data_IF_589625917697
#
_entry.id   IF_589625917697
#
_cell.length_a   1.000
_cell.length_b   1.000
_cell.length_c   1.000
_cell.angle_alpha   90.00
_cell.angle_beta   90.00
_cell.angle_gamma   90.00
#
_symmetry.space_group_name_H-M   'P 1'
#
loop_
_entity.id
_entity.type
_entity.pdbx_description
1 polymer ?
#
# COMPACT_ATOMS: atom_id res chain seq x y z
N UNK A 1 10.88 9.71 21.57
CA UNK A 1 11.61 10.65 21.02
C UNK A 1 10.84 12.34 21.45
N UNK A 2 11.52 12.86 21.53
CA UNK A 2 10.65 14.48 21.33
C UNK A 2 10.52 15.06 19.86
N UNK A 3 9.47 15.45 19.54
CA UNK A 3 9.15 16.01 18.37
C UNK A 3 10.32 16.79 17.30
N UNK A 4 11.00 17.20 18.35
CA UNK A 4 12.58 17.88 17.79
C UNK A 4 13.46 16.60 16.96
N UNK A 5 13.78 15.55 18.09
CA UNK A 5 14.71 14.29 17.55
C UNK A 5 14.11 13.74 16.34
N UNK A 6 12.50 13.53 16.47
CA UNK A 6 11.70 12.73 15.43
C UNK A 6 12.27 13.83 14.11
N UNK A 7 11.90 15.36 14.23
CA UNK A 7 12.08 15.61 12.96
C UNK A 7 13.16 16.47 12.47
N UNK A 8 14.28 15.56 13.03
CA UNK A 8 16.36 15.94 12.76
C UNK A 8 16.27 14.22 12.02
N UNK A 9 15.73 13.79 12.90
CA UNK A 9 15.65 12.03 11.91
C UNK A 9 15.24 11.57 10.69
N UNK A 10 14.27 12.48 10.00
CA UNK A 10 13.05 12.61 9.25
C UNK A 10 14.13 13.30 8.05
N UNK A 11 14.58 14.64 8.64
CA UNK A 11 15.80 15.45 7.21
C UNK A 11 16.69 14.69 7.28
N UNK A 12 17.74 13.87 8.29
CA UNK A 12 18.48 13.10 8.15
C UNK A 12 18.69 12.11 6.60
N UNK A 13 17.32 11.06 7.22
CA UNK A 13 16.76 10.45 6.70
C UNK A 13 16.47 10.88 4.82
N UNK A 14 15.46 11.66 4.53
CA UNK A 14 16.15 12.71 3.29
C UNK A 14 16.73 13.02 2.46
N UNK A 15 17.71 13.22 3.07
CA UNK A 15 19.12 13.32 2.63
C UNK A 15 19.87 12.46 1.93
N UNK A 16 19.32 11.07 2.92
CA UNK A 16 20.10 10.15 2.86
C UNK A 16 19.30 9.27 1.67
N UNK A 17 18.17 9.87 1.34
CA UNK A 17 17.19 8.51 0.28
C UNK A 17 17.71 9.66 -1.25
N UNK A 18 17.88 11.08 -0.78
CA UNK A 18 17.99 12.00 -2.07
C UNK A 18 19.88 11.61 -2.39
N UNK A 19 20.33 11.29 -1.10
CA UNK A 19 21.93 10.97 -1.79
C UNK A 19 21.89 9.43 -2.44
N UNK A 20 21.38 8.39 -2.17
CA UNK A 20 20.70 7.33 -2.78
C UNK A 20 20.58 7.44 -4.50
N UNK A 21 19.57 8.42 -4.92
CA UNK A 21 19.14 9.45 -6.35
C UNK A 21 20.22 9.39 -7.01
N UNK A 22 21.19 9.93 -6.71
CA UNK A 22 22.28 10.48 -7.31
C UNK A 22 23.13 8.98 -8.13
N UNK A 23 23.40 7.97 -7.45
CA UNK A 23 23.60 7.09 -7.60
C UNK A 23 23.14 5.62 -6.97
N UNK A 24 22.34 5.07 -7.14
CA UNK A 24 21.48 4.06 -7.06
C UNK A 24 21.95 2.93 -6.39
N UNK A 25 22.57 2.48 -7.64
CA UNK A 25 23.60 1.24 -7.66
C UNK A 25 24.75 1.34 -6.85
N UNK A 26 25.30 2.63 -6.56
CA UNK A 26 26.40 2.72 -5.43
C UNK A 26 25.95 2.98 -4.13
N UNK A 27 24.72 3.91 -3.96
CA UNK A 27 24.73 4.51 -2.80
C UNK A 27 23.86 3.99 -1.94
N UNK A 28 22.86 3.03 -2.55
CA UNK A 28 21.33 2.35 -2.00
C UNK A 28 21.99 1.21 -0.88
N UNK A 29 23.24 0.24 -1.71
CA UNK A 29 23.77 -0.27 -0.47
C UNK A 29 24.40 -0.02 0.87
N UNK A 30 24.98 1.05 0.57
CA UNK A 30 25.44 2.14 1.54
C UNK A 30 24.95 2.36 3.04
N UNK A 31 23.81 2.80 2.27
CA UNK A 31 22.23 3.32 3.41
C UNK A 31 21.95 1.94 3.91
N UNK A 32 21.60 0.88 3.32
CA UNK A 32 21.02 -0.29 3.88
C UNK A 32 22.15 -0.74 5.24
N UNK A 33 23.50 -0.57 4.56
CA UNK A 33 24.41 -0.74 5.85
C UNK A 33 23.93 0.10 6.60
N UNK A 34 23.84 1.21 6.64
CA UNK A 34 23.65 2.28 7.55
C UNK A 34 22.76 2.16 8.65
N UNK A 35 21.66 1.61 7.96
CA UNK A 35 19.92 1.69 8.65
C UNK A 35 20.26 0.01 9.50
N UNK A 36 21.01 -0.58 8.59
CA UNK A 36 21.14 -2.09 9.71
C UNK A 36 21.97 -1.53 11.20
N UNK A 37 22.96 -0.89 11.32
CA UNK A 37 23.62 -0.21 12.06
C UNK A 37 22.57 0.45 12.96
N UNK A 38 22.04 1.78 12.19
CA UNK A 38 21.10 2.14 13.26
C UNK A 38 20.35 1.51 13.70
N UNK A 39 19.73 0.40 13.22
CA UNK A 39 18.32 -0.21 13.89
C UNK A 39 19.03 -1.13 15.21
N UNK A 40 20.32 -1.81 14.71
CA UNK A 40 20.70 -2.23 16.39
C UNK A 40 20.24 -3.35 16.28
N UNK A 41 19.56 -3.90 17.54
CA UNK A 41 19.25 -5.16 18.06
C UNK A 41 17.28 -5.36 17.96
N UNK A 42 17.14 -3.77 17.16
CA UNK A 42 15.34 -3.79 17.23
C UNK A 42 14.80 -4.61 16.33
N UNK A 43 15.41 -5.26 14.77
CA UNK A 43 15.20 -6.12 14.16
C UNK A 43 16.22 -7.53 14.18
N UNK A 44 15.81 -8.39 13.17
CA UNK A 44 16.44 -9.30 12.91
C UNK A 44 17.17 -9.48 12.21
N UNK A 45 18.47 -9.87 11.97
CA UNK A 45 19.25 -9.77 10.95
C UNK A 45 18.94 -10.04 9.29
N UNK A 46 17.73 -10.95 9.60
CA UNK A 46 16.89 -11.64 8.57
C UNK A 46 16.31 -9.78 7.12
N UNK A 47 15.87 -9.41 8.18
CA UNK A 47 15.42 -7.98 7.59
C UNK A 47 15.72 -7.29 7.06
N UNK A 48 17.64 -7.20 7.09
CA UNK A 48 18.70 -6.27 6.21
C UNK A 48 19.17 -7.65 5.45
N UNK A 49 19.72 -8.71 5.37
CA UNK A 49 19.98 -9.80 4.72
C UNK A 49 19.70 -9.98 3.73
N UNK A 50 18.30 -10.01 3.06
CA UNK A 50 17.70 -9.34 1.68
C UNK A 50 17.73 -8.93 0.86
N UNK A 51 17.40 -7.85 1.25
CA UNK A 51 17.28 -6.68 0.58
C UNK A 51 18.99 -6.01 0.13
N UNK A 52 19.59 -6.37 0.91
CA UNK A 52 21.47 -6.37 1.58
C UNK A 52 21.67 -7.06 -0.02
N UNK A 53 21.06 -8.31 -0.57
CA UNK A 53 21.56 -9.32 -1.22
C UNK A 53 20.80 -8.28 -2.52
N UNK A 54 19.36 -8.09 -2.51
CA UNK A 54 18.87 -7.84 -3.87
C UNK A 54 19.54 -6.29 -4.43
N UNK A 55 20.09 -5.81 -3.75
CA UNK A 55 20.53 -4.33 -4.43
C UNK A 55 22.07 -4.55 -4.68
N UNK A 56 22.74 -5.47 -4.21
CA UNK A 56 24.41 -6.00 -4.46
C UNK A 56 24.03 -7.31 -5.70
N UNK A 57 23.13 -8.12 -5.69
CA UNK A 57 23.72 -8.86 -6.34
C UNK A 57 22.59 -9.12 -7.69
N UNK A 58 23.55 -8.74 -9.01
CA UNK A 58 22.67 -8.70 -10.12
C UNK A 58 22.15 -9.96 -10.40
N UNK A 59 22.47 -10.71 -10.12
CA UNK A 59 22.30 -12.30 -10.94
C UNK A 59 20.71 -12.35 -9.47
N UNK A 60 20.85 -11.85 -8.57
CA UNK A 60 19.23 -12.02 -7.49
C UNK A 60 18.18 -11.03 -8.95
N UNK A 61 16.53 -12.34 -8.74
CA UNK A 61 15.83 -11.94 -9.64
C UNK A 61 14.75 -10.50 -9.16
N UNK A 62 15.19 -10.65 -8.32
CA UNK A 62 14.76 -9.03 -7.32
C UNK A 62 15.41 -8.02 -7.66
N UNK A 63 16.36 -7.88 -8.37
CA UNK A 63 17.41 -6.51 -8.49
C UNK A 63 16.82 -5.40 -9.25
N UNK A 64 16.65 -6.18 -10.56
CA UNK A 64 16.20 -5.62 -11.66
C UNK A 64 14.98 -4.41 -11.31
N UNK A 65 14.30 -5.69 -10.93
CA UNK A 65 12.55 -4.78 -10.41
C UNK A 65 12.91 -3.91 -9.37
N UNK A 66 13.73 -4.14 -8.05
CA UNK A 66 14.02 -3.25 -6.87
C UNK A 66 14.42 -1.64 -7.57
N UNK A 67 15.41 -1.46 -8.98
CA UNK A 67 16.25 -0.56 -9.68
C UNK A 67 14.96 -0.19 -10.50
N UNK A 68 14.04 -0.79 -10.84
CA UNK A 68 12.86 -0.28 -11.88
C UNK A 68 12.28 0.79 -11.15
N UNK A 69 12.07 0.45 -9.84
CA UNK A 69 10.75 1.32 -9.23
C UNK A 69 11.22 2.61 -8.86
N UNK A 70 12.54 3.07 -8.49
CA UNK A 70 13.10 4.23 -8.89
C UNK A 70 13.02 5.01 -10.10
N UNK A 71 13.11 4.38 -11.32
CA UNK A 71 12.92 4.79 -12.44
C UNK A 71 11.06 5.18 -12.66
N UNK A 72 10.31 4.15 -11.96
CA UNK A 72 8.79 4.27 -12.97
C UNK A 72 8.25 5.06 -11.38
N UNK A 73 8.26 5.31 -10.83
CA UNK A 73 7.66 6.23 -9.94
C UNK A 73 8.39 7.43 -9.40
N UNK A 74 7.06 8.29 -9.07
CA UNK A 74 7.27 9.57 -8.64
C UNK A 74 8.21 9.67 -7.41
N UNK A 75 9.48 10.29 -7.80
CA UNK A 75 10.69 9.98 -7.31
C UNK A 75 10.35 11.08 -5.63
N UNK A 76 9.86 12.18 -5.32
CA UNK A 76 9.41 12.62 -4.30
C UNK A 76 8.39 12.19 -3.70
N UNK A 77 7.12 11.47 -4.65
CA UNK A 77 5.92 10.58 -3.78
C UNK A 77 7.00 9.24 -2.89
N UNK A 78 7.18 8.33 -3.84
CA UNK A 78 8.38 7.44 -3.44
C UNK A 78 9.12 7.61 -1.96
N UNK A 79 9.71 8.67 -2.20
CA UNK A 79 10.69 9.39 -0.75
C UNK A 79 10.26 9.23 0.19
N UNK A 80 8.75 9.65 -0.07
CA UNK A 80 8.10 10.09 1.40
C UNK A 80 7.68 9.02 1.57
N UNK A 81 6.76 8.10 0.82
CA UNK A 81 6.53 6.44 1.29
C UNK A 81 7.88 5.95 2.01
N UNK A 82 9.00 5.85 1.36
CA UNK A 82 9.88 5.11 1.92
C UNK A 82 10.44 5.94 3.03
N UNK A 83 10.39 6.85 3.35
CA UNK A 83 10.42 7.49 4.71
C UNK A 83 9.31 7.37 5.74
N UNK A 84 8.50 7.15 5.81
CA UNK A 84 7.23 7.15 6.26
C UNK A 84 7.18 5.80 6.48
N UNK A 85 6.96 5.24 6.16
CA UNK A 85 7.11 3.41 6.55
C UNK A 85 8.41 3.02 6.97
N UNK A 86 9.62 3.62 6.94
CA UNK A 86 11.03 3.49 7.38
C UNK A 86 10.76 3.85 8.85
N UNK A 87 10.77 5.09 9.08
CA UNK A 87 10.63 5.51 10.31
C UNK A 87 9.51 5.60 11.23
N UNK A 88 8.15 6.26 10.04
CA UNK A 88 7.26 6.41 11.55
C UNK A 88 6.42 5.28 11.19
N UNK A 89 5.98 4.09 10.47
CA UNK A 89 5.60 2.75 10.43
C UNK A 89 6.83 1.57 11.26
N UNK A 90 7.80 1.27 10.95
CA UNK A 90 8.91 0.62 11.44
C UNK A 90 9.48 0.90 12.31
N UNK A 91 10.34 2.21 12.49
CA UNK A 91 11.16 2.31 13.59
C UNK A 91 10.58 2.99 14.86
N UNK A 92 9.35 4.29 14.76
CA UNK A 92 9.03 4.74 15.72
C UNK A 92 7.74 3.92 16.39
N UNK A 93 7.21 3.49 15.37
CA UNK A 93 5.29 2.93 15.25
C UNK A 93 5.97 1.68 16.23
N UNK A 94 6.58 0.61 15.68
CA UNK A 94 7.49 -0.37 16.67
C UNK A 94 7.69 -0.16 18.03
N UNK A 95 8.48 0.62 18.19
CA UNK A 95 9.18 0.75 19.12
C UNK A 95 7.70 1.40 20.47
N UNK A 96 6.90 2.42 19.77
CA UNK A 96 5.90 2.45 20.51
C UNK A 96 4.34 1.47 20.65
N UNK A 97 4.53 0.39 19.60
CA UNK A 97 3.96 -0.81 19.61
C UNK A 97 4.52 -1.81 21.20
N UNK A 98 5.85 -1.74 21.10
CA UNK A 98 6.29 -2.82 22.06
C UNK A 98 6.10 -2.49 23.57
N UNK A 99 6.28 -0.80 23.52
CA UNK A 99 5.75 -0.32 24.68
C UNK A 99 4.89 -0.60 25.30
N UNK A 100 4.09 -0.41 24.40
CA UNK A 100 2.36 -0.10 24.74
C UNK A 100 1.68 -1.37 24.80
N UNK A 101 2.28 -2.79 23.80
CA UNK A 101 1.96 -4.05 24.39
C UNK A 101 2.36 -4.83 25.84
N UNK A 102 3.51 -3.93 26.34
CA UNK A 102 4.25 -4.51 28.05
C UNK A 102 2.91 -3.42 28.51
N UNK A 103 2.08 -2.40 28.67
CA UNK A 103 1.63 -1.87 29.45
C UNK A 103 0.03 -2.07 29.38
N UNK A 104 -0.26 -2.45 28.38
CA UNK A 104 -1.87 -2.89 28.32
C UNK A 104 -2.07 -3.93 28.24
N UNK A 105 -0.69 -5.20 28.15
CA UNK A 105 -1.11 -6.75 28.13
C UNK A 105 -1.44 -7.21 27.16
N UNK A 106 -1.73 -6.86 25.87
CA UNK A 106 -2.49 -7.02 24.98
C UNK A 106 -1.96 -6.81 23.69
N UNK A 107 -2.47 -7.89 22.77
CA UNK A 107 -1.38 -7.26 21.11
C UNK A 107 -2.09 -6.24 20.39
N UNK A 108 -1.29 -4.63 19.99
CA UNK A 108 -1.64 -3.71 19.83
C UNK A 108 -1.40 -4.30 18.02
N UNK A 109 -2.55 -3.63 17.18
CA UNK A 109 -1.69 -4.01 15.62
C UNK A 109 -1.18 -3.33 15.20
N UNK A 110 -0.51 -3.42 13.95
CA UNK A 110 0.53 -2.92 13.39
C UNK A 110 -0.02 -2.01 11.97
N UNK A 111 -1.08 -2.88 11.54
CA UNK A 111 -2.31 -2.08 10.81
C UNK A 111 -3.45 -2.02 11.05
N UNK A 112 -4.28 -0.87 10.34
CA UNK A 112 -5.92 -0.91 10.78
C UNK A 112 -6.55 -1.24 9.42
N UNK A 113 -7.58 -1.45 9.29
CA UNK A 113 -8.62 -1.70 8.04
C UNK A 113 -9.48 -1.31 8.51
N UNK A 114 -9.76 -0.38 7.68
CA UNK A 114 -11.47 0.16 7.89
C UNK A 114 -12.02 0.48 6.37
N UNK A 115 -13.15 0.47 6.61
CA UNK A 115 -14.48 0.53 5.27
C UNK A 115 -15.01 2.24 5.52
N UNK A 116 -14.60 3.26 5.06
CA UNK A 116 -14.99 4.30 5.38
C UNK A 116 -16.25 4.21 4.19
N UNK A 117 -16.97 3.10 4.01
CA UNK A 117 -18.11 3.09 3.02
C UNK A 117 -18.35 2.06 3.23
N UNK A 118 -20.16 1.06 3.40
CA UNK A 118 -20.17 0.39 2.60
C UNK A 118 -20.82 0.38 1.03
N UNK A 119 -20.87 1.98 0.94
CA UNK A 119 -21.67 2.06 -0.96
C UNK A 119 -20.56 1.10 -1.65
N UNK A 120 -20.90 0.85 -2.51
CA UNK A 120 -20.29 0.39 -3.87
C UNK A 120 -20.80 0.90 -5.42
N UNK A 121 -19.96 1.11 -5.96
CA UNK A 121 -20.79 1.80 -7.33
C UNK A 121 -20.85 0.42 -8.62
N UNK A 122 -20.42 -0.99 -7.84
CA UNK A 122 -20.48 -2.47 -8.66
C UNK A 122 -21.36 -3.27 -7.85
N UNK A 123 -21.45 -4.69 -8.29
CA UNK A 123 -22.45 -5.55 -7.80
C UNK A 123 -21.74 -6.78 -8.01
N UNK A 124 -20.24 -6.87 -7.84
CA UNK A 124 -19.80 -8.39 -7.93
C UNK A 124 -20.37 -9.60 -7.51
N UNK A 125 -20.49 -10.44 -8.01
CA UNK A 125 -20.83 -12.02 -7.77
C UNK A 125 -19.48 -12.51 -6.14
N UNK A 126 -20.71 -12.73 -5.49
CA UNK A 126 -20.00 -13.23 -3.70
C UNK A 126 -18.92 -12.10 -3.59
N UNK A 127 -19.10 -10.65 -3.36
CA UNK A 127 -18.91 -10.01 -2.75
C UNK A 127 -19.01 -9.86 -1.25
N UNK A 128 -18.38 -9.64 -0.43
CA UNK A 128 -18.32 -10.05 1.01
C UNK A 128 -19.27 -9.02 1.53
N UNK A 129 -18.70 -7.73 1.20
CA UNK A 129 -19.32 -6.61 1.74
C UNK A 129 -21.32 -6.12 0.91
N UNK A 130 -21.23 -6.95 -0.01
CA UNK A 130 -22.59 -6.85 -0.44
C UNK A 130 -24.03 -7.16 0.41
N UNK A 131 -23.14 -7.98 1.35
CA UNK A 131 -24.15 -8.45 2.72
C UNK A 131 -24.71 -6.82 3.32
N UNK A 132 -23.77 -6.45 3.87
CA UNK A 132 -23.81 -5.32 4.73
C UNK A 132 -24.82 -4.23 3.99
N UNK A 133 -25.14 -4.57 3.20
CA UNK A 133 -26.21 -3.05 2.09
C UNK A 133 -25.20 -1.90 1.66
N UNK A 134 -25.98 -1.00 1.17
CA UNK A 134 -24.88 0.14 1.00
C UNK A 134 -24.99 1.27 1.64
N UNK A 135 -25.51 1.28 2.97
CA UNK A 135 -26.38 2.59 3.78
C UNK A 135 -24.45 2.80 4.86
N UNK A 136 -24.64 2.17 5.54
CA UNK A 136 -23.51 2.06 6.38
C UNK A 136 -22.26 3.14 6.05
N UNK A 137 -21.60 4.10 6.73
CA UNK A 137 -20.22 5.03 6.26
C UNK A 137 -20.16 5.35 7.77
N UNK A 138 -18.94 5.73 7.67
CA UNK A 138 -17.92 6.20 8.76
C UNK A 138 -17.91 7.66 8.53
N UNK A 139 -18.31 8.67 9.49
CA UNK A 139 -17.90 9.51 10.07
C UNK A 139 -16.76 9.83 9.41
N UNK A 140 -16.24 10.88 8.81
CA UNK A 140 -14.78 12.34 9.04
C UNK A 140 -14.29 12.00 10.33
N UNK A 141 -14.89 12.41 11.30
CA UNK A 141 -14.33 12.92 12.05
C UNK A 141 -14.33 11.31 13.22
N UNK A 142 -15.04 10.49 12.98
CA UNK A 142 -14.75 9.32 13.31
C UNK A 142 -13.30 8.83 13.36
N UNK A 143 -13.47 8.85 11.75
CA UNK A 143 -11.78 8.07 11.04
C UNK A 143 -11.00 8.90 11.51
N UNK A 144 -10.83 9.98 11.48
CA UNK A 144 -9.62 11.02 12.68
C UNK A 144 -9.33 10.69 13.93
N UNK A 145 -10.71 10.30 14.85
CA UNK A 145 -10.18 9.86 15.69
C UNK A 145 -9.61 8.46 16.26
N UNK A 146 -9.88 8.03 15.62
CA UNK A 146 -9.44 6.42 15.29
C UNK A 146 -8.15 6.21 14.47
N UNK A 147 -7.65 7.13 13.76
CA UNK A 147 -5.92 7.08 13.20
C UNK A 147 -5.04 8.00 14.55
N UNK A 148 -5.80 8.89 14.91
CA UNK A 148 -5.34 9.60 16.50
C UNK A 148 -5.07 8.97 17.78
N UNK A 149 -6.12 8.23 18.17
CA UNK A 149 -5.58 7.08 18.75
C UNK A 149 -5.03 6.12 18.46
N UNK A 150 -4.96 5.52 17.50
CA UNK A 150 -4.07 4.43 16.75
C UNK A 150 -2.68 4.86 16.80
N UNK A 151 -2.28 5.87 16.35
CA UNK A 151 -0.89 6.87 16.20
C UNK A 151 -0.62 6.58 17.78
N UNK A 152 -1.09 7.15 18.80
CA UNK A 152 -0.75 6.98 20.71
C UNK A 152 -0.39 5.49 20.73
N UNK A 153 -1.02 4.80 19.62
CA UNK A 153 -0.26 3.38 20.55
C UNK A 153 0.79 2.76 19.32
N UNK A 154 1.24 3.68 18.25
CA UNK A 154 1.97 3.32 17.72
C UNK A 154 1.72 2.60 16.58
N UNK A 155 0.18 2.38 15.81
CA UNK A 155 0.38 2.16 14.71
C UNK A 155 -0.27 3.27 13.55
N UNK A 156 1.14 2.74 12.54
CA UNK A 156 0.72 4.10 11.64
C UNK A 156 0.53 3.74 10.19
N UNK A 157 0.42 2.73 9.63
CA UNK A 157 -0.18 1.89 8.60
C UNK A 157 -2.36 1.42 8.72
N UNK A 158 -2.69 1.89 7.91
CA UNK A 158 -4.25 2.00 7.48
C UNK A 158 -4.26 1.60 6.12
N UNK A 159 -5.19 0.68 6.62
CA UNK A 159 -5.99 0.21 4.85
C UNK A 159 -7.72 0.87 4.88
N UNK A 160 -7.93 1.38 3.69
CA UNK A 160 -9.23 1.16 3.20
C UNK A 160 -9.63 0.35 2.20
N UNK A 161 -10.81 -0.46 2.58
CA UNK A 161 -12.08 -1.39 1.91
C UNK A 161 -13.17 -0.97 2.39
N UNK A 162 -14.02 -1.90 2.47
CA UNK A 162 -15.47 -1.74 2.66
C UNK A 162 -16.29 -2.44 1.32
N UNK A 163 -17.14 -1.54 0.79
CA UNK A 163 -17.83 -1.17 -1.06
C UNK A 163 -16.53 -0.96 -1.26
N UNK A 164 -16.62 0.36 -2.41
CA UNK A 164 -15.56 0.87 -2.98
C UNK A 164 -15.32 2.27 -2.47
N UNK A 165 -13.97 2.21 -1.38
CA UNK A 165 -13.50 3.51 -0.81
C UNK A 165 -13.12 4.77 -1.34
N UNK A 166 -13.06 4.73 -2.81
CA UNK A 166 -12.83 5.76 -3.53
C UNK A 166 -14.32 6.27 -4.03
N UNK A 167 -15.41 6.05 -3.00
CA UNK A 167 -16.72 6.94 -3.13
C UNK A 167 -16.82 7.98 -2.12
N UNK A 168 -15.82 7.62 -1.33
CA UNK A 168 -15.25 8.48 0.26
C UNK A 168 -14.02 9.22 -0.71
N UNK A 169 -13.29 9.08 -1.69
CA UNK A 169 -12.07 9.52 -2.22
C UNK A 169 -11.78 10.98 -1.45
N UNK A 170 -12.45 11.86 -1.19
CA UNK A 170 -12.30 13.58 -0.92
C UNK A 170 -11.99 12.98 0.66
N UNK A 171 -12.67 12.17 1.54
CA UNK A 171 -12.17 11.86 2.80
C UNK A 171 -11.10 11.25 3.16
N UNK A 172 -10.77 10.69 2.00
CA UNK A 172 -9.66 9.73 2.33
C UNK A 172 -8.17 10.63 2.25
N UNK A 173 -8.52 11.51 1.33
CA UNK A 173 -7.16 12.48 0.76
C UNK A 173 -7.21 13.62 1.66
N UNK A 174 -8.33 13.90 2.69
CA UNK A 174 -8.47 15.01 3.42
C UNK A 174 -7.18 14.14 4.73
N UNK A 175 -8.04 12.72 4.96
CA UNK A 175 -6.86 11.89 6.43
C UNK A 175 -5.62 11.97 5.80
N UNK A 176 -5.16 11.61 4.49
CA UNK A 176 -3.91 11.39 3.81
C UNK A 176 -3.28 12.90 4.21
N UNK A 177 -3.72 13.83 3.89
CA UNK A 177 -3.22 15.47 4.01
C UNK A 177 -2.96 15.81 5.47
N UNK A 178 -4.28 15.30 6.51
CA UNK A 178 -3.82 15.77 7.70
C UNK A 178 -2.55 14.76 8.86
N UNK A 179 -2.44 13.06 8.28
CA UNK A 179 -1.85 12.82 8.68
C UNK A 179 -0.45 12.01 7.57
N UNK A 180 0.34 13.28 7.19
CA UNK A 180 1.63 12.60 6.52
C UNK A 180 2.80 11.63 6.94
N UNK A 181 2.93 11.37 8.53
CA UNK A 181 3.16 10.65 9.22
C UNK A 181 2.60 9.08 9.23
N UNK A 182 1.40 8.97 8.29
CA UNK A 182 0.95 7.69 8.39
C UNK A 182 1.60 7.18 6.60
N UNK A 183 0.88 6.09 6.54
CA UNK A 183 0.86 5.11 5.15
C UNK A 183 -0.45 4.81 4.94
N UNK A 184 -1.09 5.14 3.66
CA UNK A 184 -2.95 4.52 3.78
C UNK A 184 -2.26 3.81 2.50
N UNK A 185 -3.29 2.57 2.40
CA UNK A 185 -3.23 1.32 0.90
C UNK A 185 -5.19 1.79 1.20
N UNK A 186 -5.41 1.95 -0.15
CA UNK A 186 -6.91 1.68 -0.54
C UNK A 186 -7.11 0.81 -1.90
N UNK A 187 -7.90 -0.81 -1.27
CA UNK A 187 -8.49 -1.48 -2.34
C UNK A 187 -9.86 -1.13 -2.94
N UNK A 188 -9.39 -1.16 -3.98
CA UNK A 188 -10.80 -0.49 -4.99
C UNK A 188 -10.49 -1.53 -6.33
N UNK A 189 -11.48 -0.76 -6.53
CA UNK A 189 -12.20 -1.18 -8.23
C UNK A 189 -11.55 -0.56 -9.39
N UNK A 190 -10.79 0.63 -9.26
CA UNK A 190 -9.84 1.30 -9.60
C UNK A 190 -11.16 2.17 -10.80
N UNK A 191 -12.40 1.84 -10.87
CA UNK A 191 -13.49 2.80 -11.76
C UNK A 191 -13.49 4.18 -11.33
N UNK A 192 -13.24 4.62 -10.55
CA UNK A 192 -13.21 6.25 -9.88
C UNK A 192 -12.05 6.98 -10.18
N UNK A 193 -10.75 6.06 -10.67
CA UNK A 193 -9.71 6.82 -10.67
C UNK A 193 -9.79 7.41 -12.11
N UNK A 194 -9.16 9.24 -11.52
CA UNK A 194 -8.41 9.47 -12.30
C UNK A 194 -7.44 10.62 -12.64
N UNK A 195 -6.83 11.69 -13.45
CA UNK A 195 -6.10 12.42 -13.38
C UNK A 195 -6.13 12.89 -12.08
N UNK A 196 -7.03 13.80 -12.02
CA UNK A 196 -6.80 14.91 -10.87
C UNK A 196 -6.88 13.77 -9.31
N UNK A 197 -7.67 12.69 -9.22
CA UNK A 197 -7.50 11.98 -7.96
C UNK A 197 -5.78 11.60 -8.09
N UNK A 198 -5.10 11.48 -8.88
CA UNK A 198 -3.73 10.98 -9.45
C UNK A 198 -2.61 12.19 -8.75
N UNK A 199 -2.94 13.41 -9.06
CA UNK A 199 -2.74 14.70 -8.73
C UNK A 199 -2.61 15.27 -7.37
N UNK A 200 -3.47 14.74 -6.46
CA UNK A 200 -4.06 14.54 -4.99
C UNK A 200 -2.79 13.67 -4.46
N UNK A 201 -3.14 12.50 -5.13
CA UNK A 201 -2.00 10.98 -4.27
C UNK A 201 -1.03 11.49 -4.24
N UNK A 202 -0.01 12.59 -5.70
CA UNK A 202 0.87 13.40 -5.11
C UNK A 202 1.36 13.99 -4.44
N UNK A 203 0.33 14.66 -4.09
CA UNK A 203 0.60 15.74 -3.19
C UNK A 203 0.20 15.66 -1.99
N UNK A 204 -0.36 14.45 -1.20
CA UNK A 204 -0.43 13.60 -0.43
C UNK A 204 0.56 12.60 -0.27
N UNK A 205 1.52 12.36 -0.69
CA UNK A 205 2.35 11.22 -1.12
C UNK A 205 2.47 10.28 0.03
N UNK A 206 1.22 9.79 0.71
CA UNK A 206 1.35 8.77 1.60
C UNK A 206 -0.03 7.92 0.57
N UNK A 207 -0.26 8.21 0.16
CA UNK A 207 -1.51 7.14 -0.66
C UNK A 207 -1.10 6.21 -1.49
N UNK A 208 -1.45 4.54 -1.43
CA UNK A 208 -1.08 3.81 -2.63
C UNK A 208 -2.54 3.21 -2.90
N UNK A 209 -2.59 2.51 -3.79
CA UNK A 209 -3.82 1.61 -4.32
C UNK A 209 -3.48 0.17 -4.73
N UNK A 210 -4.36 -0.88 -4.14
CA UNK A 210 -4.31 -1.87 -4.85
C UNK A 210 -5.51 -2.12 -5.94
N UNK A 211 -5.25 -2.21 -7.10
CA UNK A 211 -6.82 -1.97 -8.14
C UNK A 211 -6.94 -3.63 -8.10
N UNK A 212 -8.59 -4.01 -7.82
CA UNK A 212 -9.27 -5.62 -7.82
C UNK A 212 -9.27 -6.02 -9.86
N UNK A 213 -8.54 -6.87 -9.76
CA UNK A 213 -8.38 -7.51 -11.11
C UNK A 213 -8.58 -9.07 -11.04
N UNK A 214 -9.50 -9.90 -11.56
CA UNK A 214 -9.93 -10.86 -11.46
C UNK A 214 -9.14 -12.11 -13.01
N UNK A 215 -7.93 -11.36 -13.39
CA UNK A 215 -7.32 -12.23 -14.28
C UNK A 215 -7.90 -11.78 -15.71
N UNK A 216 -8.37 -12.48 -16.96
CA UNK A 216 -8.95 -12.31 -18.38
C UNK A 216 -9.91 -11.03 -18.53
N UNK A 217 -9.91 -10.64 -19.11
CA UNK A 217 -11.80 -9.54 -19.12
C UNK A 217 -12.49 -10.74 -18.55
N UNK A 218 -12.67 -11.92 -19.58
CA UNK A 218 -13.68 -12.52 -19.36
C UNK A 218 -13.70 -13.25 -17.68
N UNK A 219 -13.08 -13.84 -17.14
CA UNK A 219 -13.15 -13.66 -15.26
C UNK A 219 -13.52 -12.59 -15.06
N UNK A 220 -13.21 -11.33 -15.15
CA UNK A 220 -13.01 -10.26 -14.23
C UNK A 220 -14.83 -9.83 -14.66
N UNK A 221 -15.12 -9.73 -15.97
CA UNK A 221 -16.20 -9.33 -16.15
C UNK A 221 -17.33 -10.48 -15.66
N UNK A 222 -17.07 -11.56 -15.59
CA UNK A 222 -17.89 -12.93 -15.34
C UNK A 222 -18.09 -12.57 -14.12
N UNK A 223 -17.55 -11.78 -12.90
CA UNK A 223 -17.29 -11.63 -11.88
C UNK A 223 -17.86 -10.16 -11.01
N UNK A 224 -17.38 -9.21 -11.56
CA UNK A 224 -17.77 -7.92 -11.75
C UNK A 224 -18.22 -7.05 -12.47
N UNK A 225 -18.71 -7.53 -13.46
CA UNK A 225 -19.86 -6.42 -14.48
C UNK A 225 -19.05 -6.94 -15.82
N UNK A 226 -19.57 -6.25 -16.51
CA UNK A 226 -19.31 -6.03 -17.70
C UNK A 226 -18.56 -4.66 -18.44
N UNK A 227 -17.21 -4.53 -19.05
CA UNK A 227 -16.55 -3.58 -19.37
C UNK A 227 -15.86 -3.46 -17.92
N UNK A 228 -15.90 -3.90 -16.59
CA UNK A 228 -15.28 -3.47 -15.54
C UNK A 228 -13.93 -3.70 -15.61
N UNK A 229 -13.40 -4.64 -16.58
CA UNK A 229 -12.29 -4.92 -16.79
C UNK A 229 -11.14 -4.05 -17.36
N UNK A 230 -11.94 -3.41 -18.81
CA UNK A 230 -11.09 -1.95 -19.65
C UNK A 230 -11.11 -1.19 -18.45
N UNK A 231 -12.43 -0.60 -17.26
CA UNK A 231 -11.49 0.39 -17.00
C UNK A 231 -10.85 0.49 -15.70
N UNK A 232 -10.84 -0.73 -15.14
CA UNK A 232 -9.21 -1.40 -14.65
C UNK A 232 -8.35 -1.16 -15.07
N UNK A 233 -7.60 -1.62 -16.45
CA UNK A 233 -7.08 -1.45 -17.65
C UNK A 233 -6.41 0.11 -17.67
N UNK A 234 -7.18 0.87 -17.81
CA UNK A 234 -7.65 2.10 -18.04
C UNK A 234 -7.18 3.24 -16.54
N UNK A 235 -7.45 2.33 -15.81
CA UNK A 235 -7.37 3.37 -14.33
C UNK A 235 -5.66 2.94 -14.10
N UNK A 236 -5.22 1.83 -14.37
CA UNK A 236 -3.63 1.70 -14.26
C UNK A 236 -3.12 2.61 -15.45
N UNK A 237 -3.45 2.46 -16.18
CA UNK A 237 -2.90 3.46 -17.36
C UNK A 237 -2.74 4.44 -17.12
N UNK A 238 -3.77 5.07 -16.41
CA UNK A 238 -3.79 6.83 -15.39
C UNK A 238 -2.86 6.86 -14.68
N UNK A 239 -2.46 5.70 -13.60
CA UNK A 239 -1.51 5.77 -12.97
C UNK A 239 -0.39 5.22 -12.91
N UNK A 240 -0.15 4.64 -13.63
CA UNK A 240 1.27 4.84 -14.71
C UNK A 240 1.51 5.73 -14.87
N UNK A 241 0.84 6.52 -15.73
CA UNK A 241 0.89 7.73 -16.30
C UNK A 241 1.62 8.89 -15.31
N UNK A 242 1.19 8.95 -14.54
CA UNK A 242 1.05 9.90 -12.96
C UNK A 242 2.38 9.19 -12.06
N UNK A 243 3.23 8.19 -12.89
CA UNK A 243 3.96 7.48 -11.71
C UNK A 243 3.25 7.11 -10.53
N UNK A 244 2.31 6.99 -9.80
CA UNK A 244 1.86 6.19 -9.20
C UNK A 244 2.02 5.43 -8.18
N UNK A 245 2.31 4.79 -7.15
CA UNK A 245 2.55 3.65 -6.86
C UNK A 245 1.46 2.84 -6.64
N UNK A 246 1.75 1.49 -7.05
CA UNK A 246 -0.02 1.05 -7.01
C UNK A 246 0.34 -0.33 -7.47
N UNK A 247 -0.64 -1.65 -6.68
CA UNK A 247 -0.37 -2.92 -7.00
C UNK A 247 -1.96 -3.60 -7.34
N UNK A 248 -2.07 -4.65 -7.57
CA UNK A 248 -3.37 -5.52 -7.26
C UNK A 248 -3.55 -6.34 -6.60
N UNK A 249 -4.98 -6.18 -6.66
CA UNK A 249 -5.36 -7.51 -5.90
C UNK A 249 -6.78 -8.56 -6.15
N UNK A 250 -6.23 -9.54 -6.20
CA UNK A 250 -6.87 -11.01 -6.73
C UNK A 250 -7.63 -11.43 -6.18
N UNK A 251 -8.71 -11.58 -6.14
CA UNK A 251 -9.69 -12.80 -5.57
C UNK A 251 -9.72 -14.11 -6.27
N UNK A 252 -8.94 -14.77 -6.28
CA UNK A 252 -8.45 -16.43 -7.00
C UNK A 252 -9.78 -17.52 -6.51
N UNK A 253 -10.13 -18.24 -7.37
CA UNK A 253 -11.50 -18.80 -7.22
C UNK A 253 -11.14 -20.01 -7.98
N UNK A 254 -11.83 -21.63 -7.95
CA UNK A 254 -12.00 -22.32 -8.82
C UNK A 254 -11.92 -21.57 -10.36
N UNK A 255 -12.57 -20.64 -10.86
CA UNK A 255 -13.17 -20.38 -12.06
C UNK A 255 -12.34 -19.34 -12.78
N UNK A 256 -11.15 -18.79 -11.91
CA UNK A 256 -10.13 -17.96 -12.86
C UNK A 256 -8.86 -18.65 -12.21
N UNK A 257 -8.60 -19.52 -11.64
CA UNK A 257 -7.45 -19.89 -11.21
C UNK A 257 -6.26 -19.77 -12.28
N UNK A 258 -7.15 -20.88 -13.51
CA UNK A 258 -5.64 -20.70 -14.50
C UNK A 258 -5.19 -19.32 -15.09
N UNK A 259 -6.51 -18.63 -15.29
CA UNK A 259 -5.72 -17.21 -15.80
C UNK A 259 -5.09 -16.34 -14.96
N UNK A 260 -5.08 -16.26 -13.33
CA UNK A 260 -4.73 -15.80 -12.33
C UNK A 260 -3.35 -15.75 -12.29
N UNK A 261 -2.89 -17.44 -12.35
CA UNK A 261 -1.34 -18.13 -12.46
C UNK A 261 -0.92 -17.99 -13.57
N UNK A 262 -1.47 -17.50 -14.25
CA UNK A 262 -0.72 -17.53 -16.28
C UNK A 262 0.93 -16.52 -16.02
N UNK A 263 1.60 -17.03 -16.85
CA UNK A 263 2.83 -15.79 -17.12
C UNK A 263 1.60 -15.11 -18.09
N UNK A 264 1.25 -14.93 -18.50
CA UNK A 264 0.78 -14.02 -19.51
C UNK A 264 -0.01 -12.62 -18.87
N UNK A 265 -0.94 -13.53 -17.76
CA UNK A 265 -1.51 -12.71 -16.76
C UNK A 265 -0.64 -11.77 -15.89
N UNK A 266 0.45 -12.33 -15.79
CA UNK A 266 2.07 -11.41 -14.93
C UNK A 266 2.43 -10.66 -15.73
N UNK A 267 2.95 -10.59 -17.10
CA UNK A 267 4.00 -10.19 -17.78
C UNK A 267 2.70 -9.27 -18.16
N UNK A 268 1.44 -9.20 -18.55
CA UNK A 268 0.32 -7.65 -18.84
C UNK A 268 0.65 -7.07 -17.46
N UNK A 269 0.14 -7.71 -16.29
CA UNK A 269 0.33 -6.57 -15.26
C UNK A 269 1.68 -5.54 -14.88
N UNK A 270 2.67 -6.70 -15.31
CA UNK A 270 3.98 -6.00 -15.06
C UNK A 270 3.52 -4.79 -16.29
N UNK A 271 3.51 -4.76 -17.25
CA UNK A 271 3.86 -4.18 -18.59
C UNK A 271 2.68 -3.09 -18.05
N UNK A 272 1.05 -2.86 -17.60
CA UNK A 272 0.86 -2.27 -16.96
C UNK A 272 1.08 -1.38 -15.51
N UNK A 273 2.40 -1.39 -15.59
CA UNK A 273 3.02 -0.92 -14.43
C UNK A 273 2.68 -1.07 -13.07
N UNK A 274 2.13 -2.30 -12.75
CA UNK A 274 1.76 -3.52 -11.24
C UNK A 274 3.09 -3.68 -10.71
N UNK A 275 3.36 -3.25 -9.43
CA UNK A 275 4.74 -3.33 -8.28
C UNK A 275 4.14 -4.56 -7.48
N UNK A 276 2.65 -4.78 -7.16
CA UNK A 276 2.46 -5.95 -6.23
C UNK A 276 1.09 -6.75 -6.60
N UNK A 277 1.27 -7.67 -5.79
CA UNK A 277 -0.17 -8.15 -6.14
C UNK A 277 -0.07 -9.02 -4.86
N UNK A 278 -1.55 -8.30 -4.22
CA UNK A 278 -2.16 -9.91 -3.04
C UNK A 278 -3.39 -10.38 -3.45
N UNK A 279 -3.01 -11.15 -3.27
CA UNK A 279 -4.00 -12.88 -3.29
C UNK A 279 -4.73 -13.02 -2.40
N UNK A 280 -6.32 -13.00 -2.42
CA UNK A 280 -7.31 -13.38 -1.59
C UNK A 280 -8.28 -14.58 -2.12
N UNK A 281 -8.35 -15.67 -1.63
CA UNK A 281 -9.17 -16.94 -1.63
C UNK A 281 -11.07 -16.53 -0.57
N UNK A 282 -12.05 -16.79 -1.44
CA UNK A 282 -13.28 -16.93 -0.68
C UNK A 282 -12.73 -18.25 0.00
N UNK A 283 -12.53 -18.09 1.35
CA UNK A 283 -13.14 -19.66 1.73
C UNK A 283 -14.86 -19.68 1.96
N UNK A 284 -14.97 -20.87 1.38
CA UNK A 284 -16.40 -21.54 1.53
C UNK A 284 -16.60 -21.09 3.26
N UNK A 285 -18.28 -20.81 3.79
CA UNK A 285 -18.26 -20.28 4.92
C UNK A 285 -18.01 -22.04 5.57
N UNK A 286 -17.34 -22.82 6.29
CA UNK A 286 -17.14 -23.53 7.34
C UNK A 286 -18.68 -23.38 8.16
N UNK A 287 -19.42 -24.25 7.98
CA UNK A 287 -20.90 -24.43 8.55
C UNK A 287 -19.84 -24.96 10.07
N UNK A 288 -19.91 -24.20 10.91
CA UNK A 288 -19.56 -24.39 12.22
C UNK A 288 -20.54 -25.24 12.66
#
# INVERSE_FOLDING_TARGET
MNNFETKAVKTVGAKLIHYAYKNPQKNVPKLLKFAKRLAGNMFTEATFTAPIDIVNNKENTWHDYFYSMLDDIDRDYLESLLLTFAFDCGYIGTKTLRKNREIYKCNIPWVILMDPTSACNLKCKGCWAAEYGHKSNLALDDMRRLIKEAKELGTHFFMFTGGEPLVKKKEILTLCKENPDCIFLAFTNGTLVDDAFCEEILKCKNLSLALSIEGSEETNDARRGEGVYQKTLKAMEILKKHKCLFGISVCYTSQNYDAVTSDEFYDKMIANGVKSVSYTHLTLPTKA
#
